data_IF_227704694597
#
_entry.id   IF_227704694597
#
_cell.length_a   1.000
_cell.length_b   1.000
_cell.length_c   1.000
_cell.angle_alpha   90.00
_cell.angle_beta   90.00
_cell.angle_gamma   90.00
#
_symmetry.space_group_name_H-M   'P 1'
#
loop_
_entity.id
_entity.type
_entity.pdbx_description
1 polymer ?
#
# COMPACT_ATOMS: atom_id res chain seq x y z
N UNK A 1 2.83 -13.81 0.37
CA UNK A 1 2.74 -13.05 1.54
C UNK A 1 3.80 -11.62 2.11
N UNK A 2 5.46 -11.45 1.57
CA UNK A 2 5.56 -10.14 1.51
C UNK A 2 4.50 -8.57 0.96
N UNK A 3 3.95 -8.95 0.10
CA UNK A 3 2.87 -8.06 -0.30
C UNK A 3 1.65 -7.89 0.66
N UNK A 4 0.88 -9.24 1.33
CA UNK A 4 0.39 -9.08 2.29
C UNK A 4 0.52 -7.99 3.43
N UNK A 5 1.88 -8.11 3.73
CA UNK A 5 2.65 -7.36 5.18
C UNK A 5 2.65 -5.75 4.66
N UNK A 6 3.13 -5.13 3.65
CA UNK A 6 2.70 -4.27 2.68
C UNK A 6 1.05 -3.64 2.38
N UNK A 7 0.24 -4.28 2.04
CA UNK A 7 -1.02 -4.06 1.80
C UNK A 7 -2.01 -3.95 3.66
N UNK A 8 -1.65 -4.94 4.40
CA UNK A 8 -2.03 -4.44 5.62
C UNK A 8 -1.20 -3.23 6.25
N UNK A 9 -0.18 -3.10 5.99
CA UNK A 9 0.74 -1.66 6.67
C UNK A 9 0.00 -0.45 5.99
N UNK A 10 -0.26 -0.70 4.44
CA UNK A 10 -1.14 0.98 4.14
C UNK A 10 -2.18 0.64 4.60
N UNK A 11 -3.10 -0.07 4.53
CA UNK A 11 -4.70 -0.11 5.31
C UNK A 11 -4.45 0.81 6.81
N UNK A 12 -4.07 -0.28 7.52
CA UNK A 12 -3.58 0.79 8.60
C UNK A 12 -3.00 1.88 8.96
N UNK A 13 -1.89 2.38 8.15
CA UNK A 13 -2.06 3.74 7.99
C UNK A 13 -3.19 4.62 7.18
N UNK A 14 -3.94 4.12 6.11
CA UNK A 14 -5.08 4.70 5.91
C UNK A 14 -6.07 5.14 6.76
N UNK A 15 -6.52 3.70 8.14
CA UNK A 15 -7.64 3.70 8.86
C UNK A 15 -6.92 4.37 9.98
N UNK A 16 -5.46 4.89 10.34
CA UNK A 16 -4.92 5.44 11.97
C UNK A 16 -5.81 6.34 12.64
N UNK A 17 -6.67 7.62 11.28
CA UNK A 17 -7.32 8.36 11.61
C UNK A 17 -8.99 7.95 11.90
N UNK A 18 -8.87 6.71 11.56
CA UNK A 18 -10.19 6.29 11.62
C UNK A 18 -10.83 6.63 10.01
N UNK A 19 -9.98 6.38 9.17
CA UNK A 19 -10.33 6.82 7.92
C UNK A 19 -11.08 8.26 7.33
N UNK A 20 -10.60 8.88 8.40
CA UNK A 20 -11.17 10.53 7.86
C UNK A 20 -10.73 11.63 6.81
N UNK A 21 -9.38 11.17 6.78
CA UNK A 21 -9.04 12.11 4.78
C UNK A 21 -9.13 11.26 4.00
N UNK A 22 -9.58 9.70 4.42
CA UNK A 22 -10.01 8.49 3.09
C UNK A 22 -11.56 9.33 2.96
N UNK A 23 -12.23 9.24 3.57
CA UNK A 23 -13.76 9.72 3.64
C UNK A 23 -13.99 11.32 2.86
N UNK A 24 -12.90 12.16 3.12
CA UNK A 24 -13.57 13.44 2.52
C UNK A 24 -12.55 13.62 1.25
N UNK A 25 -11.87 12.48 0.70
CA UNK A 25 -11.33 12.51 -0.33
C UNK A 25 -12.31 11.46 -1.01
N UNK A 26 -13.01 10.29 -0.72
CA UNK A 26 -13.73 9.69 -1.62
C UNK A 26 -14.94 9.61 -0.73
N UNK A 27 -15.89 10.05 -0.34
CA UNK A 27 -17.05 9.94 0.33
C UNK A 27 -17.77 8.38 -0.14
N UNK A 28 -18.22 8.48 -1.49
CA UNK A 28 -18.59 6.80 -1.91
C UNK A 28 -17.82 5.30 -1.29
N UNK A 29 -17.05 5.71 -0.25
CA UNK A 29 -16.21 4.43 0.64
C UNK A 29 -16.44 4.67 1.86
N UNK A 30 -17.67 5.63 2.52
CA UNK A 30 -18.04 5.76 3.98
C UNK A 30 -17.93 4.49 4.22
N UNK A 31 -18.59 3.54 3.59
CA UNK A 31 -18.98 2.26 3.60
C UNK A 31 -18.28 0.71 4.46
N UNK A 32 -16.86 1.61 4.32
CA UNK A 32 -15.76 0.91 4.74
C UNK A 32 -15.06 1.31 5.84
N UNK A 33 -15.69 0.78 6.83
CA UNK A 33 -14.88 1.34 8.22
C UNK A 33 -13.95 1.22 8.83
N UNK A 34 -13.51 -0.09 8.40
CA UNK A 34 -11.97 -1.11 8.95
C UNK A 34 -10.79 -1.21 7.86
N UNK A 35 -10.17 -1.65 8.15
CA UNK A 35 -9.10 -1.98 7.11
C UNK A 35 -9.21 -3.44 6.48
N UNK A 36 -10.42 -4.10 7.18
CA UNK A 36 -10.58 -5.43 6.62
C UNK A 36 -11.62 -5.63 5.45
N UNK A 37 -12.51 -4.55 5.99
CA UNK A 37 -13.74 -4.17 4.92
C UNK A 37 -12.99 -3.15 3.66
N UNK A 38 -12.29 -2.70 3.83
CA UNK A 38 -11.61 -2.12 2.62
C UNK A 38 -10.68 -2.75 1.92
N UNK A 39 -9.79 -4.00 2.53
CA UNK A 39 -9.32 -4.94 1.68
C UNK A 39 -10.28 -6.06 0.66
N UNK A 40 -11.22 -6.40 1.34
CA UNK A 40 -12.13 -6.97 0.26
C UNK A 40 -12.99 -6.01 -0.48
N UNK A 41 -12.86 -5.27 -0.59
CA UNK A 41 -14.08 -4.97 -1.07
C UNK A 41 -12.90 -3.69 -2.13
N UNK A 42 -11.74 -3.23 -2.11
CA UNK A 42 -11.18 -2.45 -2.99
C UNK A 42 -9.88 -3.18 -3.53
N UNK A 43 -9.40 -2.95 -4.70
CA UNK A 43 -8.19 -3.30 -5.37
C UNK A 43 -7.23 -3.10 -4.40
N UNK A 44 -5.98 -3.66 -4.36
CA UNK A 44 -4.49 -3.45 -3.89
C UNK A 44 -3.82 -2.13 -4.66
N UNK A 45 -4.23 -1.88 -5.98
CA UNK A 45 -3.88 -0.82 -7.13
C UNK A 45 -4.89 0.35 -6.76
N UNK A 46 -6.17 0.02 -6.04
CA UNK A 46 -6.90 1.46 -5.99
C UNK A 46 -6.35 2.00 -4.45
N UNK A 47 -6.55 1.16 -3.81
CA UNK A 47 -5.23 1.37 -2.49
C UNK A 47 -4.46 2.20 -2.81
N UNK A 48 -3.55 1.43 -3.19
CA UNK A 48 -2.19 2.21 -3.69
C UNK A 48 -2.25 3.80 -4.41
N UNK A 49 -3.21 4.04 -5.27
CA UNK A 49 -3.79 5.74 -5.54
C UNK A 49 -4.37 5.83 -4.64
N UNK A 50 -5.30 5.67 -3.55
CA UNK A 50 -5.92 6.50 -2.37
C UNK A 50 -4.57 6.74 -1.60
N UNK A 51 -3.82 5.94 -1.43
CA UNK A 51 -3.03 6.04 -0.16
C UNK A 51 -2.02 7.30 -0.90
N UNK A 52 -2.07 7.56 -1.61
CA UNK A 52 -1.30 8.76 -2.69
C UNK A 52 -1.62 10.02 -2.42
N UNK A 53 -3.87 9.72 -2.82
CA UNK A 53 -4.33 10.81 -2.94
C UNK A 53 -4.44 11.48 -1.32
N UNK A 54 -4.55 10.97 -0.48
CA UNK A 54 -4.50 11.41 1.15
C UNK A 54 -3.26 11.74 1.41
N UNK A 55 -2.35 11.56 0.60
CA UNK A 55 -1.14 11.90 0.89
C UNK A 55 0.13 11.32 2.03
N UNK A 56 -0.14 10.17 2.11
CA UNK A 56 0.16 8.76 2.95
C UNK A 56 1.50 8.27 1.92
N UNK A 57 1.73 8.71 0.65
CA UNK A 57 2.31 7.89 -0.59
C UNK A 57 2.50 9.81 -1.47
N UNK A 58 4.13 9.42 -0.94
CA UNK A 58 4.86 10.45 -2.33
C UNK A 58 4.69 9.70 -3.70
N UNK A 59 4.75 10.29 -4.72
CA UNK A 59 4.55 10.05 -6.07
C UNK A 59 5.38 8.80 -6.70
N UNK A 60 6.94 8.81 -5.84
CA UNK A 60 7.99 8.13 -6.26
C UNK A 60 7.80 6.50 -5.47
N UNK A 61 6.89 6.79 -4.21
CA UNK A 61 6.54 5.56 -3.68
C UNK A 61 5.73 4.96 -4.16
N UNK A 62 4.38 5.52 -4.66
CA UNK A 62 3.06 4.88 -5.33
C UNK A 62 3.77 4.56 -6.56
N UNK A 63 4.49 5.30 -7.56
CA UNK A 63 4.77 4.09 -8.63
C UNK A 63 5.75 2.54 -8.55
N UNK A 64 6.67 3.10 -7.48
CA UNK A 64 7.39 1.60 -7.22
C UNK A 64 6.41 0.99 -6.25
N UNK A 65 5.45 0.95 -5.81
CA UNK A 65 5.18 0.04 -4.95
C UNK A 65 3.95 -0.73 -6.75
N UNK A 66 3.36 0.20 -7.38
CA UNK A 66 2.60 -0.23 -8.64
C UNK A 66 3.74 -1.80 -9.41
N UNK A 67 5.14 -1.28 -9.97
CA UNK A 67 6.25 -2.34 -9.90
C UNK A 67 5.68 -3.18 -9.35
N UNK A 68 5.81 -3.03 -7.81
CA UNK A 68 6.09 -4.20 -7.05
C UNK A 68 4.66 -5.28 -7.15
N UNK A 69 3.57 -4.37 -7.51
CA UNK A 69 2.52 -5.00 -7.47
C UNK A 69 2.14 -6.18 -9.01
N UNK A 70 2.81 -5.09 -9.71
CA UNK A 70 3.03 -6.08 -11.31
C UNK A 70 3.92 -7.11 -10.80
N UNK A 71 4.37 -7.18 -10.30
CA UNK A 71 5.86 -8.23 -10.49
C UNK A 71 4.84 -9.65 -9.57
N UNK A 72 4.13 -9.09 -8.53
CA UNK A 72 3.29 -10.08 -7.79
C UNK A 72 2.23 -10.65 -8.68
N UNK A 73 1.84 -9.74 -9.35
CA UNK A 73 0.50 -10.06 -10.21
C UNK A 73 1.10 -11.24 -11.47
N UNK A 74 2.51 -10.92 -11.63
CA UNK A 74 3.04 -11.86 -12.99
C UNK A 74 3.24 -13.34 -12.32
N UNK A 75 3.79 -13.48 -11.36
CA UNK A 75 4.13 -14.64 -10.46
C UNK A 75 2.62 -15.16 -9.89
N UNK A 76 1.59 -14.60 -9.62
CA UNK A 76 0.33 -15.31 -9.74
C UNK A 76 -0.65 -15.72 -10.54
N UNK A 77 -0.21 -15.68 -11.96
CA UNK A 77 -0.83 -15.90 -12.88
C UNK A 77 0.06 -16.57 -13.67
N UNK A 78 -0.39 -17.68 -14.31
CA UNK A 78 0.44 -18.49 -15.09
C UNK A 78 0.88 -18.25 -16.15
N UNK A 79 1.84 -17.36 -16.25
CA UNK A 79 2.95 -16.93 -17.01
C UNK A 79 4.23 -17.33 -17.76
N UNK A 80 5.29 -17.29 -18.26
CA UNK A 80 6.61 -17.54 -18.03
C UNK A 80 7.53 -17.46 -17.23
N UNK A 81 7.25 -16.20 -16.23
CA UNK A 81 7.78 -15.50 -14.96
C UNK A 81 7.70 -16.90 -14.05
N UNK A 82 9.20 -17.51 -13.44
CA UNK A 82 9.18 -18.38 -12.78
C UNK A 82 10.47 -17.50 -11.98
N UNK A 83 10.23 -16.71 -11.10
CA UNK A 83 11.13 -16.43 -10.32
C UNK A 83 12.19 -17.30 -9.43
N UNK A 84 13.38 -16.63 -9.53
CA UNK A 84 14.47 -17.48 -9.14
C UNK A 84 13.98 -17.23 -7.11
N UNK A 85 15.17 -17.85 -6.31
CA UNK A 85 15.38 -17.82 -4.99
C UNK A 85 16.06 -16.25 -4.38
N UNK A 86 16.84 -15.92 -5.82
CA UNK A 86 17.25 -14.78 -5.43
C UNK A 86 16.45 -13.42 -5.08
N UNK A 87 15.92 -13.48 -6.78
CA UNK A 87 14.56 -12.59 -7.27
C UNK A 87 13.39 -12.68 -6.37
N UNK A 88 13.13 -13.27 -5.51
CA UNK A 88 12.07 -13.89 -4.50
C UNK A 88 12.65 -13.50 -3.08
N UNK A 89 13.82 -13.16 -2.83
CA UNK A 89 14.35 -12.41 -1.92
C UNK A 89 14.34 -11.27 -2.19
N UNK A 90 14.88 -10.87 -3.33
CA UNK A 90 14.81 -9.42 -3.50
C UNK A 90 14.00 -8.86 -3.47
N UNK A 91 12.59 -9.09 -3.93
CA UNK A 91 11.80 -8.28 -3.76
C UNK A 91 11.01 -8.25 -2.16
N UNK A 92 10.68 -9.55 -1.15
CA UNK A 92 11.10 -9.52 0.02
C UNK A 92 11.67 -8.25 0.88
N UNK A 93 12.96 -8.01 0.21
CA UNK A 93 14.19 -6.88 1.00
C UNK A 93 13.53 -5.74 0.31
N UNK A 94 13.48 -6.05 -0.88
CA UNK A 94 12.58 -4.43 -1.07
C UNK A 94 11.37 -3.75 -0.79
N UNK A 95 10.34 -5.05 -0.22
CA UNK A 95 9.22 -4.69 0.73
C UNK A 95 9.38 -4.18 1.59
N UNK A 96 10.22 -4.66 2.52
CA UNK A 96 10.76 -4.68 3.89
C UNK A 96 11.48 -2.55 3.98
N UNK A 97 12.04 -2.80 3.20
CA UNK A 97 12.77 -1.26 2.74
C UNK A 97 11.99 -0.30 2.67
N UNK A 98 10.96 -0.71 1.92
CA UNK A 98 9.90 -0.24 1.96
C UNK A 98 8.71 1.02 2.96
N UNK A 99 8.41 -0.61 3.65
CA UNK A 99 7.56 -0.13 4.61
C UNK A 99 8.81 0.65 5.61
N UNK A 100 9.61 0.42 6.14
CA UNK A 100 10.58 1.31 6.93
C UNK A 100 10.69 2.45 6.38
N UNK A 101 10.67 2.73 5.20
CA UNK A 101 11.47 4.17 4.57
C UNK A 101 9.29 4.92 4.94
N UNK A 102 8.30 4.64 4.04
CA UNK A 102 7.28 5.04 4.30
C UNK A 102 7.41 5.28 6.09
N UNK A 103 6.95 4.33 6.84
CA UNK A 103 6.80 4.61 8.28
C UNK A 103 7.70 5.44 8.78
N UNK A 104 9.11 5.66 8.69
CA UNK A 104 9.97 6.45 8.93
C UNK A 104 9.93 8.02 8.47
N UNK A 105 8.95 8.35 7.38
CA UNK A 105 8.72 9.14 6.92
C UNK A 105 7.34 10.11 7.66
N UNK A 106 6.57 9.31 7.85
CA UNK A 106 5.06 9.38 8.27
C UNK A 106 5.39 9.44 9.82
N UNK A 107 6.02 9.11 10.49
CA UNK A 107 7.00 8.99 12.09
C UNK A 107 7.18 10.54 12.38
N UNK A 108 8.16 11.10 11.33
CA UNK A 108 8.71 11.95 11.67
C UNK A 108 8.09 13.34 11.29
N UNK A 109 6.72 13.12 11.03
CA UNK A 109 5.41 13.76 11.05
C UNK A 109 5.44 14.79 9.75
N UNK A 110 6.10 14.35 8.69
CA UNK A 110 6.29 14.66 6.88
C UNK A 110 5.15 14.67 6.43
N UNK A 111 4.14 13.90 6.98
CA UNK A 111 2.92 13.71 6.99
C UNK A 111 2.13 14.65 7.75
N UNK A 112 1.49 15.78 7.09
CA UNK A 112 0.30 16.82 7.96
C UNK A 112 -0.55 15.95 8.91
N UNK A 113 -0.36 15.88 9.81
CA UNK A 113 -1.41 15.41 11.11
C UNK A 113 -2.03 16.52 11.18
N UNK A 114 -3.38 16.67 10.47
CA UNK A 114 -4.61 17.66 10.65
C UNK A 114 -4.24 18.14 11.99
N UNK A 115 -4.28 19.46 12.16
CA UNK A 115 -4.03 20.43 13.45
C UNK A 115 -6.03 19.92 13.75
#
# INVERSE_FOLDING_TARGET
MAWAAMASFISDLIFDDQGSRLYATFPKWKQYKNAEQFHENISDYQMIEAAHKIDILTRNQRKGLHGLLNGRNESAHPSDHDPDANEALGYISEIVQRIKRIDSRVSQGNYSRSR
#
